data_IF_151216726055
#
_entry.id   IF_151216726055
#
_cell.length_a   1.000
_cell.length_b   1.000
_cell.length_c   1.000
_cell.angle_alpha   90.00
_cell.angle_beta   90.00
_cell.angle_gamma   90.00
#
_symmetry.space_group_name_H-M   'P 1'
#
loop_
_entity.id
_entity.type
_entity.pdbx_description
1 polymer ?
#
# COMPACT_ATOMS: atom_id res chain seq x y z
N UNK A 1 10.67 -31.33 -51.19
CA UNK A 1 10.93 -30.03 -50.82
C UNK A 1 12.10 -29.19 -50.06
N UNK A 2 12.93 -28.77 -50.77
CA UNK A 2 13.69 -28.22 -49.54
C UNK A 2 13.34 -27.86 -48.38
N UNK A 3 13.99 -27.92 -46.66
CA UNK A 3 13.93 -27.24 -46.07
C UNK A 3 14.43 -25.58 -45.61
N UNK A 4 12.98 -24.90 -45.86
CA UNK A 4 13.20 -23.27 -45.93
C UNK A 4 13.41 -23.14 -44.48
N UNK A 5 14.40 -22.44 -43.50
CA UNK A 5 14.79 -21.94 -42.45
C UNK A 5 13.54 -20.78 -41.85
N UNK A 6 12.91 -20.61 -41.70
CA UNK A 6 12.33 -19.44 -40.84
C UNK A 6 12.60 -18.70 -39.83
N UNK A 7 13.36 -17.75 -39.79
CA UNK A 7 13.37 -17.24 -38.84
C UNK A 7 12.74 -15.90 -38.29
N UNK A 8 12.08 -15.92 -37.24
CA UNK A 8 11.27 -14.83 -36.92
C UNK A 8 11.93 -14.03 -35.88
N UNK A 9 12.15 -12.53 -36.14
CA UNK A 9 12.20 -11.36 -35.08
C UNK A 9 11.68 -11.70 -33.72
N UNK A 10 12.52 -12.31 -32.56
CA UNK A 10 11.68 -12.04 -31.18
C UNK A 10 10.84 -10.78 -31.08
N UNK A 11 10.44 -10.59 -29.98
CA UNK A 11 9.58 -9.38 -29.34
C UNK A 11 8.34 -9.13 -29.47
N UNK A 12 7.42 -8.49 -29.25
CA UNK A 12 5.72 -8.75 -29.98
C UNK A 12 6.67 -6.50 -30.30
N UNK A 13 6.11 -6.43 -31.15
CA UNK A 13 5.88 -4.96 -32.11
C UNK A 13 4.91 -4.77 -32.50
N UNK A 14 4.23 -3.50 -31.43
CA UNK A 14 2.79 -3.38 -32.00
C UNK A 14 2.88 -1.80 -32.42
N UNK A 15 3.89 -1.14 -32.65
CA UNK A 15 4.18 0.32 -33.42
C UNK A 15 3.30 0.80 -34.88
N UNK A 16 3.70 -0.76 -35.40
CA UNK A 16 3.14 -0.56 -37.09
C UNK A 16 1.65 -1.07 -37.25
N UNK A 17 2.11 -1.56 -38.19
CA UNK A 17 0.81 -2.78 -38.39
C UNK A 17 1.57 -4.00 -38.16
N UNK A 18 0.65 -4.86 -38.78
CA UNK A 18 0.84 -6.50 -38.64
C UNK A 18 1.43 -6.64 -39.93
N UNK A 19 1.19 -6.69 -40.70
CA UNK A 19 2.35 -6.04 -42.22
C UNK A 19 3.47 -5.77 -41.99
N UNK A 20 3.23 -4.52 -41.76
CA UNK A 20 4.85 -4.00 -41.69
C UNK A 20 5.83 -4.64 -40.78
N UNK A 21 5.49 -5.66 -39.67
CA UNK A 21 5.93 -6.11 -38.93
C UNK A 21 5.91 -7.89 -39.55
N UNK A 22 6.12 -8.36 -40.88
CA UNK A 22 6.10 -8.95 -41.65
C UNK A 22 7.96 -9.84 -40.93
N UNK A 23 7.58 -11.05 -40.55
CA UNK A 23 8.97 -11.81 -39.95
C UNK A 23 8.81 -11.74 -38.13
N UNK A 24 7.92 -10.65 -37.91
CA UNK A 24 8.40 -10.58 -36.25
C UNK A 24 7.10 -11.22 -35.75
N UNK A 25 6.70 -10.76 -34.57
CA UNK A 25 5.53 -11.11 -33.22
C UNK A 25 4.61 -9.83 -33.62
N UNK A 26 3.58 -9.63 -34.22
CA UNK A 26 2.46 -8.63 -33.73
C UNK A 26 1.47 -8.94 -32.20
N UNK A 27 1.23 -10.07 -31.88
CA UNK A 27 0.48 -10.09 -30.87
C UNK A 27 0.60 -11.90 -30.32
N UNK A 28 1.10 -11.60 -29.36
CA UNK A 28 0.69 -12.59 -28.82
C UNK A 28 -0.27 -12.63 -27.11
N UNK A 29 -0.83 -13.58 -26.57
CA UNK A 29 -0.69 -13.61 -25.25
C UNK A 29 0.11 -14.21 -24.44
N UNK A 30 0.41 -14.74 -22.93
CA UNK A 30 1.33 -15.48 -22.36
C UNK A 30 2.38 -16.40 -23.01
N UNK A 31 2.99 -14.78 -23.41
CA UNK A 31 4.36 -15.52 -24.30
C UNK A 31 5.41 -14.56 -23.67
N UNK A 32 6.48 -14.96 -23.80
CA UNK A 32 7.39 -14.23 -23.26
C UNK A 32 9.00 -15.22 -24.60
N UNK A 33 9.87 -13.82 -24.21
CA UNK A 33 10.97 -14.30 -25.56
C UNK A 33 12.55 -13.82 -24.74
N UNK A 34 13.08 -15.61 -24.98
CA UNK A 34 14.16 -15.60 -24.52
C UNK A 34 15.12 -16.90 -25.10
N UNK A 35 16.28 -15.72 -25.22
CA UNK A 35 17.39 -16.32 -26.14
C UNK A 35 16.99 -16.10 -28.09
N UNK A 36 16.23 -15.34 -28.37
CA UNK A 36 15.19 -15.04 -29.64
C UNK A 36 14.39 -16.09 -30.09
N UNK A 37 13.92 -16.81 -28.88
CA UNK A 37 12.63 -18.07 -29.06
C UNK A 37 11.48 -17.28 -27.97
N UNK A 38 10.09 -17.86 -28.57
CA UNK A 38 9.25 -17.60 -27.86
C UNK A 38 9.28 -19.18 -27.06
N UNK A 39 8.82 -18.80 -26.12
CA UNK A 39 8.65 -19.70 -24.50
C UNK A 39 7.48 -19.00 -24.19
N UNK A 40 6.43 -20.07 -23.70
CA UNK A 40 5.02 -19.99 -23.38
C UNK A 40 5.43 -19.41 -21.20
N UNK A 41 4.81 -18.57 -21.09
CA UNK A 41 4.31 -18.34 -20.14
C UNK A 41 3.83 -18.92 -19.07
N UNK A 42 4.07 -19.86 -17.81
CA UNK A 42 3.15 -20.75 -17.57
C UNK A 42 2.17 -20.32 -16.40
N UNK A 43 1.60 -18.90 -16.70
CA UNK A 43 0.45 -18.55 -15.96
C UNK A 43 0.92 -18.37 -14.25
N UNK A 44 -0.18 -18.25 -13.70
CA UNK A 44 0.01 -18.08 -12.25
C UNK A 44 -0.72 -19.01 -11.55
N UNK A 45 -0.35 -19.31 -10.46
CA UNK A 45 -0.62 -20.68 -9.46
C UNK A 45 -0.69 -20.19 -7.96
N UNK A 46 -1.96 -20.42 -7.61
CA UNK A 46 -1.78 -19.96 -5.83
C UNK A 46 -1.14 -20.37 -4.98
N UNK A 47 0.02 -19.97 -4.43
CA UNK A 47 1.08 -20.41 -3.65
C UNK A 47 0.29 -21.06 -2.25
N UNK A 48 -1.05 -20.65 -1.50
CA UNK A 48 -1.82 -21.24 -0.83
C UNK A 48 -3.01 -21.03 -0.76
N UNK A 49 -3.67 -22.32 -0.30
CA UNK A 49 -4.95 -22.43 0.15
C UNK A 49 -5.82 -21.92 1.27
N UNK A 50 -4.79 -20.59 1.82
CA UNK A 50 -5.39 -20.42 2.98
C UNK A 50 -5.83 -18.65 2.75
N UNK A 51 -6.74 -18.02 3.13
CA UNK A 51 -7.10 -16.85 2.49
C UNK A 51 -7.01 -15.59 4.02
N UNK A 52 -7.15 -14.63 3.07
CA UNK A 52 -7.30 -13.67 4.08
C UNK A 52 -8.50 -12.35 3.50
N UNK A 53 -9.03 -11.46 4.46
CA UNK A 53 -9.74 -10.36 4.25
C UNK A 53 -9.26 -9.16 3.50
N UNK A 54 -9.75 -9.21 2.12
CA UNK A 54 -9.62 -7.78 1.08
C UNK A 54 -9.01 -8.15 -0.07
N UNK A 55 -8.18 -6.87 -0.87
CA UNK A 55 -7.06 -7.58 -2.30
C UNK A 55 -6.10 -6.81 -1.45
N UNK A 56 -5.22 -7.84 -1.63
CA UNK A 56 -4.09 -7.13 -1.43
C UNK A 56 -3.51 -6.46 -2.56
N UNK A 57 -2.59 -4.87 -2.01
CA UNK A 57 -2.17 -4.03 -2.46
C UNK A 57 -0.92 -3.77 -1.96
N UNK A 58 -0.05 -4.40 -1.36
CA UNK A 58 1.51 -4.12 -0.68
C UNK A 58 2.07 -6.14 -0.63
N UNK A 59 3.00 -6.52 -0.94
CA UNK A 59 3.66 -7.44 -0.49
C UNK A 59 5.04 -7.20 -0.09
N UNK A 60 5.69 -7.66 0.68
CA UNK A 60 6.90 -7.06 1.49
C UNK A 60 7.65 -9.05 1.96
N UNK A 61 8.48 -9.47 1.13
CA UNK A 61 9.00 -10.39 1.80
C UNK A 61 10.87 -10.39 2.49
N UNK A 62 10.56 -10.81 3.97
CA UNK A 62 11.92 -10.71 4.54
C UNK A 62 12.65 -11.90 5.52
N UNK A 63 13.51 -11.99 5.90
CA UNK A 63 13.74 -13.49 7.10
C UNK A 63 14.51 -12.41 8.08
N UNK A 64 13.97 -13.21 9.47
CA UNK A 64 14.62 -12.68 10.40
C UNK A 64 16.42 -13.95 10.57
N UNK A 65 16.65 -13.14 11.59
CA UNK A 65 17.92 -13.38 11.92
C UNK A 65 17.67 -14.69 12.69
N UNK A 66 16.44 -15.52 13.12
CA UNK A 66 16.23 -16.61 13.29
C UNK A 66 16.22 -17.55 11.92
N UNK A 67 16.00 -17.16 10.96
CA UNK A 67 15.79 -17.83 9.27
C UNK A 67 14.66 -17.73 9.27
N UNK A 68 13.38 -17.41 10.04
CA UNK A 68 11.83 -17.70 9.62
C UNK A 68 11.61 -16.45 8.84
N UNK A 69 10.84 -16.99 7.66
CA UNK A 69 10.46 -16.14 6.33
C UNK A 69 8.90 -15.37 7.07
N UNK A 70 9.33 -14.49 6.71
CA UNK A 70 7.83 -13.41 6.64
C UNK A 70 7.88 -12.74 5.49
N UNK A 71 6.33 -12.99 4.76
CA UNK A 71 5.78 -12.11 3.68
C UNK A 71 4.56 -11.29 4.65
N UNK A 72 5.10 -10.12 4.50
CA UNK A 72 3.39 -8.85 4.82
C UNK A 72 2.94 -8.46 3.76
N UNK A 73 1.25 -8.74 4.00
CA UNK A 73 -0.07 -8.46 3.24
C UNK A 73 -0.09 -7.29 3.59
N UNK A 74 -0.75 -6.57 2.48
CA UNK A 74 -1.60 -5.42 3.20
C UNK A 74 -2.25 -4.85 2.44
N UNK A 75 -3.80 -5.02 2.59
CA UNK A 75 -4.99 -5.06 1.60
C UNK A 75 -5.79 -3.87 2.15
N UNK A 76 -7.30 -3.59 1.54
CA UNK A 76 -7.35 -2.38 1.67
C UNK A 76 -8.56 -2.24 3.54
N UNK A 77 -8.55 -3.38 3.55
CA UNK A 77 -8.90 -3.94 4.91
C UNK A 77 -8.10 -4.13 6.13
N UNK A 78 -7.17 -4.85 6.00
CA UNK A 78 -6.18 -5.14 6.96
C UNK A 78 -4.85 -5.43 6.73
N UNK A 79 -3.88 -5.69 7.35
CA UNK A 79 -2.45 -5.92 7.46
C UNK A 79 -2.27 -7.33 7.90
N UNK A 80 -1.75 -8.26 7.06
CA UNK A 80 -1.30 -9.15 7.42
C UNK A 80 0.01 -9.40 7.63
N UNK A 81 0.60 -10.59 8.51
CA UNK A 81 1.80 -11.50 8.24
C UNK A 81 1.89 -12.79 8.14
N UNK A 82 1.96 -13.31 7.29
CA UNK A 82 1.81 -14.79 6.41
C UNK A 82 3.43 -15.10 6.86
N UNK A 83 3.00 -16.32 7.86
CA UNK A 83 4.30 -16.92 8.66
C UNK A 83 3.92 -18.50 8.71
N UNK A 84 4.67 -19.30 8.32
CA UNK A 84 4.29 -20.91 8.22
C UNK A 84 3.09 -21.48 7.78
N UNK A 85 2.46 -20.68 6.21
CA UNK A 85 1.12 -20.85 5.90
C UNK A 85 -0.12 -19.84 6.45
N UNK A 86 0.24 -19.25 7.57
CA UNK A 86 -1.10 -18.35 8.12
C UNK A 86 -1.04 -17.07 8.08
N UNK A 87 -1.91 -16.70 8.11
CA UNK A 87 -1.89 -15.29 7.56
C UNK A 87 -2.58 -15.01 9.09
N UNK A 88 -1.60 -14.06 10.12
CA UNK A 88 -1.65 -13.14 11.03
C UNK A 88 -2.14 -11.88 11.14
N UNK A 89 -3.29 -11.03 11.72
CA UNK A 89 -3.53 -9.72 11.68
C UNK A 89 -2.87 -9.46 12.41
N UNK A 90 -1.62 -8.05 12.32
CA UNK A 90 -1.40 -7.47 12.51
C UNK A 90 -1.89 -5.92 12.57
N UNK A 91 -3.11 -5.52 11.99
CA UNK A 91 -3.63 -4.88 11.66
C UNK A 91 -3.69 -3.31 13.08
N UNK A 92 -3.17 -2.52 13.17
CA UNK A 92 -2.68 -1.95 14.06
C UNK A 92 -4.03 -1.04 15.24
N UNK A 93 -4.79 -1.41 16.19
CA UNK A 93 -5.77 -0.85 16.80
C UNK A 93 -5.33 1.23 17.15
N UNK A 94 -6.31 1.71 16.55
CA UNK A 94 -6.14 3.25 16.71
C UNK A 94 -6.64 3.47 17.98
N UNK A 95 -7.71 2.92 18.65
CA UNK A 95 -8.20 3.39 20.26
C UNK A 95 -9.17 2.45 20.63
N UNK A 96 -8.88 2.25 21.87
CA UNK A 96 -9.30 1.74 22.52
C UNK A 96 -10.52 2.70 23.37
N UNK A 97 -11.86 1.67 23.81
CA UNK A 97 -12.65 2.79 24.95
C UNK A 97 -12.50 2.08 25.59
N UNK A 98 -13.28 3.39 26.93
CA UNK A 98 -13.25 2.82 28.40
C UNK A 98 -14.20 1.26 28.50
N UNK A 99 -14.00 0.84 29.83
CA UNK A 99 -14.86 0.04 30.25
C UNK A 99 -16.56 0.38 30.45
N UNK A 100 -17.38 -0.08 29.91
CA UNK A 100 -18.93 0.56 29.99
C UNK A 100 -19.28 1.66 29.17
N UNK A 101 -17.93 2.08 28.08
CA UNK A 101 -18.49 3.33 26.94
C UNK A 101 -19.51 2.54 25.74
N UNK A 102 -19.31 1.54 25.36
CA UNK A 102 -19.92 0.93 24.64
C UNK A 102 -20.96 -0.78 25.17
N UNK A 103 -22.11 -0.07 24.60
CA UNK A 103 -23.47 -0.10 24.75
C UNK A 103 -24.41 -1.28 23.80
N UNK A 104 -24.59 -2.52 23.89
CA UNK A 104 -25.57 -3.41 22.58
C UNK A 104 -27.16 -3.66 22.89
N UNK A 105 -27.56 -3.24 22.29
CA UNK A 105 -29.13 -3.19 21.99
C UNK A 105 -29.78 -4.64 20.75
N UNK A 106 -30.10 -5.14 20.89
CA UNK A 106 -30.53 -6.61 20.11
C UNK A 106 -32.37 -6.84 20.34
N UNK A 107 -32.76 -7.06 19.27
CA UNK A 107 -34.00 -7.23 19.14
C UNK A 107 -34.52 -8.65 18.51
N UNK A 108 -35.57 -9.23 19.41
CA UNK A 108 -35.78 -10.97 19.27
C UNK A 108 -36.08 -10.82 17.70
N UNK A 109 -35.44 -12.18 16.70
CA UNK A 109 -36.09 -12.42 15.69
C UNK A 109 -35.22 -11.52 15.08
N UNK A 110 -33.62 -10.55 14.70
CA UNK A 110 -32.90 -10.33 14.32
C UNK A 110 -31.88 -10.72 14.75
N UNK A 111 -30.70 -10.56 13.66
CA UNK A 111 -29.57 -10.86 13.99
C UNK A 111 -28.62 -9.78 14.23
N UNK A 112 -29.21 -8.61 13.63
CA UNK A 112 -28.48 -7.25 14.03
C UNK A 112 -28.48 -6.89 15.28
N UNK A 113 -27.32 -6.09 15.82
CA UNK A 113 -26.88 -6.11 16.91
C UNK A 113 -26.69 -4.09 16.76
N UNK A 114 -27.38 -3.50 17.51
CA UNK A 114 -27.02 -1.79 17.49
C UNK A 114 -26.02 -1.92 18.73
N UNK A 115 -24.79 -1.06 17.98
CA UNK A 115 -23.88 -0.65 18.99
C UNK A 115 -23.68 0.98 19.04
N UNK A 116 -24.01 1.36 20.45
CA UNK A 116 -23.84 2.72 20.90
C UNK A 116 -22.37 3.22 21.51
N UNK A 117 -21.81 4.04 20.84
CA UNK A 117 -20.50 4.25 21.46
C UNK A 117 -20.08 5.61 21.00
N UNK A 118 -20.09 6.73 21.23
CA UNK A 118 -19.98 8.44 21.40
C UNK A 118 -18.56 8.47 21.09
N UNK A 119 -18.91 9.23 19.79
CA UNK A 119 -17.55 9.48 19.13
C UNK A 119 -16.53 8.50 18.26
N UNK A 120 -17.06 7.58 17.95
CA UNK A 120 -16.61 6.15 17.72
C UNK A 120 -15.40 5.92 16.97
N UNK A 121 -15.92 7.23 15.66
CA UNK A 121 -14.79 7.47 14.51
C UNK A 121 -14.98 6.27 13.47
N UNK A 122 -15.73 5.69 13.56
CA UNK A 122 -15.52 4.37 12.83
C UNK A 122 -16.35 4.40 11.09
N UNK A 123 -16.11 4.13 10.27
CA UNK A 123 -16.65 3.84 8.65
C UNK A 123 -17.22 2.25 8.92
N UNK A 124 -18.48 2.32 7.88
CA UNK A 124 -18.65 1.37 7.16
C UNK A 124 -17.28 0.28 6.87
N UNK A 125 -17.71 -1.11 6.87
CA UNK A 125 -16.39 -1.85 6.88
C UNK A 125 -15.05 -2.04 7.67
N UNK A 126 -15.31 -0.91 8.36
CA UNK A 126 -13.93 -0.72 9.98
C UNK A 126 -14.39 -2.15 10.93
N UNK A 127 -13.52 -2.41 11.66
CA UNK A 127 -13.22 -4.27 12.60
C UNK A 127 -13.22 -2.95 13.72
N UNK A 128 -13.80 -3.89 14.60
CA UNK A 128 -13.80 -3.73 16.18
C UNK A 128 -13.76 -5.11 16.92
N UNK A 129 -13.08 -5.01 17.96
CA UNK A 129 -13.09 -6.63 18.82
C UNK A 129 -13.65 -6.20 20.04
N UNK A 130 -14.33 -6.24 20.41
CA UNK A 130 -15.34 -6.74 21.93
C UNK A 130 -14.70 -7.61 23.18
N UNK A 131 -15.15 -6.89 24.19
CA UNK A 131 -14.21 -7.63 25.31
C UNK A 131 -15.04 -7.25 26.47
N UNK A 132 -14.98 -8.14 27.19
CA UNK A 132 -15.92 -8.10 28.51
C UNK A 132 -17.59 -7.72 28.52
N UNK A 133 -18.37 -8.34 27.63
CA UNK A 133 -19.46 -8.29 27.49
C UNK A 133 -20.11 -9.55 27.89
N UNK A 134 -21.33 -9.06 28.90
CA UNK A 134 -22.04 -10.32 29.16
C UNK A 134 -23.25 -10.07 28.13
N UNK A 135 -24.24 -11.72 28.58
CA UNK A 135 -24.99 -11.89 27.29
C UNK A 135 -26.01 -11.05 27.12
N UNK A 136 -26.47 -10.85 26.30
CA UNK A 136 -27.69 -9.82 26.03
C UNK A 136 -29.33 -10.97 26.36
N UNK A 137 -29.04 -12.10 26.23
CA UNK A 137 -30.04 -13.09 26.48
C UNK A 137 -30.24 -13.76 25.09
N UNK A 138 -30.88 -15.27 25.62
CA UNK A 138 -30.95 -16.49 24.43
C UNK A 138 -29.70 -16.86 23.99
N UNK A 139 -29.79 -16.47 22.31
CA UNK A 139 -28.42 -16.96 21.78
C UNK A 139 -27.38 -15.96 21.57
N UNK A 140 -28.10 -14.80 21.74
CA UNK A 140 -26.75 -13.51 22.07
C UNK A 140 -26.00 -14.09 23.24
N UNK A 141 -25.15 -15.02 23.13
CA UNK A 141 -24.14 -15.00 24.53
C UNK A 141 -23.64 -13.75 24.48
N UNK A 142 -22.11 -14.22 25.53
CA UNK A 142 -21.02 -13.54 25.84
C UNK A 142 -20.17 -13.35 24.94
N UNK A 143 -19.74 -15.05 24.29
CA UNK A 143 -19.11 -15.68 23.50
C UNK A 143 -19.31 -15.20 22.09
N UNK A 144 -20.76 -14.87 21.47
CA UNK A 144 -21.29 -14.20 20.47
C UNK A 144 -20.63 -12.72 20.71
N UNK A 145 -20.85 -12.25 21.58
CA UNK A 145 -20.50 -10.88 22.19
C UNK A 145 -18.60 -10.56 21.47
N UNK A 146 -18.22 -10.96 22.54
CA UNK A 146 -16.97 -10.87 22.82
C UNK A 146 -15.80 -11.69 21.38
N UNK A 147 -15.89 -11.05 20.37
CA UNK A 147 -14.96 -11.43 19.58
C UNK A 147 -15.20 -10.02 18.37
N UNK A 148 -13.92 -10.21 17.14
CA UNK A 148 -13.99 -8.93 15.74
C UNK A 148 -15.26 -9.07 15.62
N UNK A 149 -15.84 -7.99 15.02
CA UNK A 149 -16.86 -7.56 14.38
C UNK A 149 -16.75 -6.65 12.95
N UNK A 150 -16.60 -6.88 11.73
CA UNK A 150 -17.15 -5.82 10.88
C UNK A 150 -18.13 -5.21 10.87
N UNK A 151 -18.22 -3.63 10.75
CA UNK A 151 -19.38 -2.73 11.35
C UNK A 151 -20.21 -2.56 9.58
N UNK A 152 -21.09 -3.71 9.88
CA UNK A 152 -22.27 -3.39 9.17
C UNK A 152 -22.96 -2.25 8.21
N UNK A 153 -23.09 -1.56 9.30
CA UNK A 153 -23.78 0.08 8.83
C UNK A 153 -23.66 0.78 9.99
N UNK A 154 -23.20 1.97 9.69
CA UNK A 154 -22.53 3.44 10.30
C UNK A 154 -23.98 4.06 10.40
N UNK A 155 -24.52 4.22 11.63
CA UNK A 155 -26.01 5.07 11.87
C UNK A 155 -26.14 6.41 12.20
N UNK A 156 -25.37 6.57 13.35
CA UNK A 156 -24.33 8.45 13.40
C UNK A 156 -23.07 8.31 13.74
N UNK A 157 -22.39 9.35 14.12
CA UNK A 157 -21.59 9.29 15.04
C UNK A 157 -21.17 8.78 15.84
N UNK A 158 -22.41 8.43 17.19
CA UNK A 158 -22.81 7.63 18.40
C UNK A 158 -22.79 6.10 18.42
N UNK A 159 -23.01 5.71 17.27
CA UNK A 159 -23.97 4.58 16.87
C UNK A 159 -23.95 3.56 15.57
N UNK A 160 -23.88 2.11 15.49
CA UNK A 160 -23.58 1.72 14.60
C UNK A 160 -24.42 0.45 14.84
N UNK A 161 -24.45 -0.72 13.55
CA UNK A 161 -24.81 -1.78 13.67
C UNK A 161 -23.43 -2.82 13.15
N UNK A 162 -23.88 -4.35 14.05
CA UNK A 162 -23.06 -5.48 13.12
C UNK A 162 -23.91 -6.25 13.23
N UNK A 163 -23.52 -7.26 12.59
CA UNK A 163 -24.40 -8.54 12.39
C UNK A 163 -23.43 -9.72 13.37
N UNK A 164 -24.59 -10.09 14.53
CA UNK A 164 -24.41 -11.65 15.58
C UNK A 164 -23.46 -12.44 14.46
N UNK A 165 -22.38 -13.05 15.11
CA UNK A 165 -22.25 -14.40 14.54
C UNK A 165 -21.44 -14.85 15.62
N UNK A 166 -21.66 -16.52 15.69
CA UNK A 166 -20.85 -17.51 16.38
C UNK A 166 -19.27 -17.77 16.30
N UNK A 167 -18.61 -18.02 17.32
CA UNK A 167 -17.11 -17.98 16.80
C UNK A 167 -16.61 -18.96 15.73
N UNK A 168 -17.51 -20.05 15.13
CA UNK A 168 -17.56 -20.27 14.01
C UNK A 168 -18.01 -19.46 12.89
N UNK A 169 -18.21 -18.26 12.96
CA UNK A 169 -18.28 -17.46 11.79
C UNK A 169 -20.40 -17.02 11.39
N UNK A 170 -20.78 -18.00 11.59
CA UNK A 170 -22.37 -17.94 11.05
C UNK A 170 -23.06 -17.64 11.95
N UNK A 171 -24.04 -17.20 10.97
CA UNK A 171 -25.39 -15.84 11.92
C UNK A 171 -26.07 -16.09 12.98
N UNK A 172 -26.31 -15.80 13.47
CA UNK A 172 -26.52 -15.72 14.69
C UNK A 172 -28.36 -14.81 15.45
N UNK A 173 -28.98 -15.06 15.33
CA UNK A 173 -30.83 -14.41 15.26
C UNK A 173 -31.37 -14.86 16.87
N UNK A 174 -31.00 -13.52 17.58
CA UNK A 174 -31.26 -13.13 18.21
C UNK A 174 -33.27 -14.23 18.93
N UNK A 175 -33.14 -14.88 19.96
CA UNK A 175 -34.36 -15.51 20.02
C UNK A 175 -35.03 -14.86 21.81
N UNK A 176 -34.41 -14.18 22.45
CA UNK A 176 -35.07 -13.45 23.31
C UNK A 176 -34.77 -11.83 23.12
N UNK A 177 -35.58 -11.10 24.22
CA UNK A 177 -35.24 -9.69 24.37
C UNK A 177 -33.91 -9.05 25.36
N UNK A 178 -33.51 -8.26 24.59
CA UNK A 178 -32.20 -7.73 25.45
C UNK A 178 -32.30 -7.22 26.70
N UNK A 179 -32.17 -7.57 28.14
CA UNK A 179 -32.11 -7.92 29.26
C UNK A 179 -31.00 -7.16 30.61
N UNK A 180 -29.63 -6.39 29.66
CA UNK A 180 -28.41 -6.31 30.13
C UNK A 180 -27.70 -5.25 29.23
N UNK A 181 -27.87 -4.96 27.98
CA UNK A 181 -26.93 -3.88 27.08
C UNK A 181 -25.58 -4.63 26.76
N UNK A 182 -25.55 -5.03 27.47
CA UNK A 182 -24.20 -6.82 27.44
C UNK A 182 -23.27 -6.37 28.32
N UNK A 183 -23.96 -5.44 29.24
CA UNK A 183 -23.12 -4.94 30.51
C UNK A 183 -22.08 -3.72 30.50
N UNK A 184 -21.63 -3.51 31.96
CA UNK A 184 -21.24 -2.66 32.21
C UNK A 184 -19.32 -2.85 32.13
N UNK A 185 -19.46 -3.72 31.59
CA UNK A 185 -17.48 -3.61 31.25
C UNK A 185 -17.07 -4.08 29.93
N UNK A 186 -18.34 -3.71 29.09
CA UNK A 186 -17.97 -3.77 27.32
C UNK A 186 -16.52 -2.83 27.34
N UNK A 187 -15.60 -3.13 26.49
CA UNK A 187 -14.56 -2.54 25.78
C UNK A 187 -14.53 -3.07 24.31
N UNK A 188 -14.71 -1.74 23.43
CA UNK A 188 -14.24 -2.15 21.76
C UNK A 188 -13.08 -1.71 21.25
N UNK A 189 -12.11 -2.57 20.99
CA UNK A 189 -10.85 -2.24 20.35
C UNK A 189 -11.11 -1.81 19.07
N UNK A 190 -11.39 -0.37 18.06
CA UNK A 190 -11.06 -0.16 16.90
C UNK A 190 -9.73 -0.47 16.47
N UNK A 191 -9.55 -1.07 15.29
CA UNK A 191 -8.78 -0.86 14.19
C UNK A 191 -8.50 0.32 13.30
N UNK A 192 -7.54 0.49 12.84
CA UNK A 192 -7.10 1.90 11.79
C UNK A 192 -8.10 1.57 10.53
N UNK A 193 -9.09 2.51 10.63
CA UNK A 193 -10.17 2.65 9.17
C UNK A 193 -9.52 2.20 8.34
N UNK A 194 -10.76 1.36 7.67
CA UNK A 194 -10.33 0.96 6.00
C UNK A 194 -10.24 1.93 5.31
N UNK A 195 -10.33 1.73 4.09
CA UNK A 195 -10.00 2.47 3.14
C UNK A 195 -10.82 2.18 1.76
N UNK A 196 -10.92 2.62 0.70
CA UNK A 196 -11.57 1.77 -0.69
C UNK A 196 -10.83 0.88 -0.97
N UNK A 197 -10.87 0.03 -2.08
CA UNK A 197 -10.67 -0.72 -2.64
C UNK A 197 -10.26 -0.20 -4.63
N UNK A 198 -10.81 0.63 -4.45
CA UNK A 198 -11.01 1.66 -6.04
C UNK A 198 -10.56 2.97 -5.39
N UNK A 199 -9.66 3.65 -6.24
CA UNK A 199 -9.06 5.03 -6.88
C UNK A 199 -10.92 5.83 -7.08
N UNK A 200 -10.29 6.63 -5.81
CA UNK A 200 -11.82 7.84 -6.30
C UNK A 200 -10.66 9.19 -6.37
N UNK A 201 -11.25 9.85 -7.49
CA UNK A 201 -10.69 11.52 -7.32
C UNK A 201 -11.11 12.27 -6.57
N UNK A 202 -10.20 13.47 -6.09
CA UNK A 202 -10.87 13.88 -5.15
C UNK A 202 -12.14 15.12 -5.74
N UNK A 203 -12.65 15.98 -5.14
CA UNK A 203 -13.71 16.76 -5.53
C UNK A 203 -12.81 18.12 -5.24
N UNK A 204 -13.27 18.73 -6.38
CA UNK A 204 -12.28 20.02 -6.93
C UNK A 204 -12.31 20.65 -7.91
N UNK A 205 -11.48 21.76 -8.53
CA UNK A 205 -11.02 22.05 -9.53
C UNK A 205 -10.22 20.99 -10.25
N UNK A 206 -10.32 20.69 -11.17
CA UNK A 206 -9.64 19.75 -11.93
C UNK A 206 -9.17 18.13 -11.33
N UNK A 207 -10.49 17.68 -10.63
CA UNK A 207 -10.60 16.27 -9.48
C UNK A 207 -11.34 15.31 -10.62
N UNK A 208 -12.26 16.24 -11.19
CA UNK A 208 -13.37 15.11 -12.25
C UNK A 208 -14.19 16.39 -12.91
N UNK A 209 -15.31 15.70 -13.66
CA UNK A 209 -16.26 16.79 -14.57
C UNK A 209 -16.24 17.85 -13.80
N UNK A 210 -16.72 19.01 -14.79
CA UNK A 210 -17.18 19.89 -14.28
C UNK A 210 -18.35 20.35 -13.54
N UNK A 211 -18.85 20.48 -12.34
CA UNK A 211 -19.90 20.95 -11.40
C UNK A 211 -19.78 20.26 -10.14
N UNK A 212 -18.80 19.35 -9.79
CA UNK A 212 -18.73 18.71 -8.66
C UNK A 212 -17.76 19.27 -7.85
N UNK A 213 -18.78 19.54 -6.74
CA UNK A 213 -18.33 20.53 -5.44
C UNK A 213 -18.13 21.75 -5.48
N UNK A 214 -18.37 22.14 -4.37
CA UNK A 214 -18.44 24.05 -3.76
C UNK A 214 -17.28 24.50 -4.45
N UNK A 215 -17.52 26.06 -5.02
CA UNK A 215 -16.40 27.08 -4.97
C UNK A 215 -15.30 26.80 -3.94
N UNK A 216 -14.43 26.93 -4.07
CA UNK A 216 -13.34 26.90 -2.58
C UNK A 216 -13.34 25.60 -2.29
N UNK A 217 -14.22 24.54 -1.98
CA UNK A 217 -13.91 23.32 -1.25
C UNK A 217 -12.60 22.70 -1.97
N UNK A 218 -11.46 22.60 -0.85
CA UNK A 218 -10.33 21.92 -1.01
C UNK A 218 -11.30 20.20 -0.94
N UNK A 219 -10.29 19.88 -2.14
CA UNK A 219 -10.10 18.03 -1.93
C UNK A 219 -9.51 17.27 -0.60
N UNK A 220 -9.97 17.49 0.19
CA UNK A 220 -9.58 16.69 1.37
C UNK A 220 -9.92 15.04 1.06
N UNK A 221 -8.98 14.73 0.31
CA UNK A 221 -9.46 12.45 0.39
C UNK A 221 -8.81 13.02 1.75
N UNK A 222 -10.28 12.13 2.81
CA UNK A 222 -9.94 11.65 4.19
C UNK A 222 -9.36 10.13 4.23
N UNK A 223 -9.05 10.03 5.17
CA UNK A 223 -8.39 8.62 5.19
C UNK A 223 -8.98 7.22 4.76
N UNK A 224 -10.33 7.27 5.02
CA UNK A 224 -11.40 6.65 4.57
C UNK A 224 -11.81 6.44 3.02
N UNK A 225 -11.58 7.56 2.69
CA UNK A 225 -12.07 7.99 1.37
C UNK A 225 -11.06 7.81 0.13
N UNK A 226 -9.94 7.76 0.33
CA UNK A 226 -8.99 7.04 -0.75
C UNK A 226 -8.21 5.32 -0.97
N UNK A 227 -8.27 5.47 -2.00
CA UNK A 227 -7.54 3.87 -2.11
C UNK A 227 -6.60 3.32 -1.18
N UNK A 228 -7.06 2.82 -0.32
CA UNK A 228 -5.86 2.23 0.25
C UNK A 228 -4.86 1.69 0.25
N UNK A 229 -3.65 1.84 0.46
CA UNK A 229 -2.39 1.70 -0.34
C UNK A 229 -1.35 1.51 0.95
N UNK A 230 -0.68 0.53 0.75
CA UNK A 230 0.58 0.01 2.16
C UNK A 230 1.89 0.12 1.67
N UNK A 231 2.83 1.33 2.32
CA UNK A 231 4.06 0.45 2.54
C UNK A 231 5.25 -0.13 3.36
N UNK A 232 5.97 -0.56 3.51
CA UNK A 232 6.55 -0.96 4.36
C UNK A 232 8.38 -1.22 4.09
N UNK A 233 9.08 -1.47 4.97
CA UNK A 233 10.24 -1.95 5.18
C UNK A 233 10.99 -2.02 6.67
N UNK A 234 11.77 -3.02 7.08
CA UNK A 234 12.54 -3.45 8.28
C UNK A 234 13.38 -2.64 8.31
N UNK A 235 13.24 -2.16 9.45
CA UNK A 235 14.48 -1.37 10.71
C UNK A 235 15.46 -2.61 11.61
N UNK A 236 15.84 -2.95 10.81
CA UNK A 236 16.30 -4.28 11.60
C UNK A 236 15.62 -5.62 11.50
N UNK A 237 15.08 -6.00 12.45
CA UNK A 237 13.82 -7.25 11.89
C UNK A 237 13.11 -6.81 12.14
N UNK A 238 12.63 -5.75 12.97
CA UNK A 238 10.79 -4.45 13.35
C UNK A 238 10.76 -4.46 11.93
N UNK A 239 9.02 -4.75 11.85
CA UNK A 239 8.86 -4.06 10.06
C UNK A 239 7.63 -2.88 10.47
N UNK A 240 8.36 -1.51 9.61
CA UNK A 240 7.44 -0.52 9.64
C UNK A 240 6.90 -0.79 8.64
N UNK A 241 5.40 0.14 9.09
CA UNK A 241 4.11 0.31 8.22
C UNK A 241 3.44 1.09 7.86
N UNK A 242 3.18 1.83 6.71
CA UNK A 242 2.29 2.90 6.69
C UNK A 242 1.23 2.87 6.43
N UNK A 243 -0.02 3.32 6.15
CA UNK A 243 -0.87 3.92 5.30
C UNK A 243 -0.88 4.92 5.13
N UNK A 244 -0.88 4.86 3.21
CA UNK A 244 -0.48 5.99 2.81
C UNK A 244 -0.96 6.94 2.89
N UNK A 245 -1.00 8.14 3.41
CA UNK A 245 -1.03 9.56 3.37
C UNK A 245 -1.49 9.70 5.24
N UNK A 246 -1.38 8.38 5.96
CA UNK A 246 -2.21 7.99 7.50
C UNK A 246 -0.78 7.88 8.24
N UNK A 247 -0.87 6.99 8.74
CA UNK A 247 -0.20 6.37 10.63
C UNK A 247 0.89 6.15 9.90
N UNK A 248 1.67 5.48 11.19
CA UNK A 248 3.27 4.82 10.61
C UNK A 248 3.03 4.07 11.82
N UNK A 249 3.16 2.81 11.98
CA UNK A 249 3.29 1.72 12.57
C UNK A 249 4.42 0.76 12.73
N UNK A 250 4.90 0.41 13.63
CA UNK A 250 6.01 -0.69 13.93
C UNK A 250 5.25 -1.98 14.30
N UNK A 251 5.92 -2.47 13.66
CA UNK A 251 5.44 -4.52 14.56
C UNK A 251 6.90 -4.95 14.73
N UNK A 252 7.15 -5.48 16.52
CA UNK A 252 7.92 -6.44 16.78
C UNK A 252 8.30 -7.33 16.68
N UNK A 253 9.30 -7.71 16.02
CA UNK A 253 9.72 -9.27 15.88
C UNK A 253 9.91 -10.21 16.73
N UNK A 254 10.11 -9.76 18.05
CA UNK A 254 10.38 -10.32 19.10
C UNK A 254 8.75 -10.20 19.86
N UNK A 255 7.60 -10.11 19.58
CA UNK A 255 6.26 -10.09 20.06
C UNK A 255 5.92 -11.06 19.55
N UNK A 256 5.92 -11.62 18.45
CA UNK A 256 5.73 -12.48 17.56
C UNK A 256 4.44 -11.99 16.64
N UNK A 257 4.04 -12.85 15.85
CA UNK A 257 2.97 -13.04 14.76
C UNK A 257 1.88 -12.78 15.55
N UNK A 258 1.52 -12.78 16.66
CA UNK A 258 0.14 -12.67 17.43
C UNK A 258 0.03 -11.31 17.91
N UNK A 259 1.33 -10.83 17.80
CA UNK A 259 1.08 -8.82 18.20
C UNK A 259 0.58 -8.28 17.14
N UNK A 260 -0.37 -6.70 17.34
CA UNK A 260 -0.53 -5.98 16.61
C UNK A 260 0.79 -5.24 16.43
N UNK A 261 0.44 -4.54 15.37
CA UNK A 261 1.29 -3.41 15.18
C UNK A 261 0.82 -2.23 15.93
N UNK A 262 1.93 -1.31 16.04
CA UNK A 262 1.75 -0.27 17.11
C UNK A 262 2.09 1.50 16.72
N UNK A 263 1.43 2.32 16.99
CA UNK A 263 1.59 3.59 16.15
C UNK A 263 2.96 3.71 16.53
N UNK A 264 3.98 4.19 15.80
CA UNK A 264 5.46 4.60 16.25
C UNK A 264 5.20 5.74 17.34
N UNK A 265 4.52 6.84 16.83
CA UNK A 265 4.46 8.60 17.61
C UNK A 265 3.70 7.94 19.08
N UNK A 266 3.50 6.44 19.26
CA UNK A 266 2.63 5.92 20.39
C UNK A 266 3.39 5.65 21.74
N UNK A 267 5.01 4.99 20.82
CA UNK A 267 5.65 4.15 22.09
C UNK A 267 6.73 5.22 22.78
N UNK A 268 7.09 4.23 23.72
CA UNK A 268 8.10 5.20 24.81
C UNK A 268 9.35 5.81 24.22
N UNK A 269 9.88 6.77 24.50
CA UNK A 269 10.88 7.36 23.74
C UNK A 269 10.67 7.91 22.15
N UNK A 270 9.55 7.95 22.15
CA UNK A 270 9.42 8.56 20.76
C UNK A 270 9.16 10.00 20.52
N UNK A 271 9.86 11.14 20.00
CA UNK A 271 10.51 11.96 19.70
C UNK A 271 9.68 12.55 18.60
N UNK A 272 8.90 13.73 18.62
CA UNK A 272 8.50 14.09 17.15
C UNK A 272 8.20 13.31 16.15
N UNK A 273 7.96 12.20 16.62
CA UNK A 273 7.97 11.13 15.38
C UNK A 273 6.60 11.49 14.04
N UNK A 274 7.19 11.23 12.98
CA UNK A 274 5.68 11.19 12.05
C UNK A 274 4.58 11.04 12.20
N UNK A 275 3.70 11.52 12.12
CA UNK A 275 1.97 11.35 12.83
C UNK A 275 1.45 10.91 11.24
N UNK A 276 1.92 11.26 10.17
CA UNK A 276 1.57 10.76 8.58
C UNK A 276 2.76 10.80 7.57
N UNK A 277 2.36 9.94 6.89
CA UNK A 277 3.11 10.20 5.60
C UNK A 277 2.58 9.08 4.60
N UNK A 278 2.89 9.65 3.20
CA UNK A 278 2.93 8.82 2.68
C UNK A 278 3.50 7.74 2.30
N UNK A 279 4.94 7.18 2.57
CA UNK A 279 5.89 5.84 2.11
C UNK A 279 6.95 6.52 3.32
N UNK A 280 7.20 5.00 3.81
CA UNK A 280 7.99 4.58 4.62
C UNK A 280 9.39 4.21 3.81
N UNK A 281 10.81 4.17 3.98
CA UNK A 281 11.96 3.46 3.72
C UNK A 281 12.98 3.74 4.56
N UNK A 282 13.30 2.54 4.94
CA UNK A 282 14.75 2.41 5.83
C UNK A 282 16.01 2.86 5.09
N UNK A 283 16.70 3.65 5.29
CA UNK A 283 18.37 3.18 4.75
C UNK A 283 18.79 2.32 5.31
N UNK A 284 19.39 1.46 4.33
CA UNK A 284 20.32 0.29 4.95
C UNK A 284 21.96 0.51 5.37
N UNK A 285 22.28 1.06 5.23
CA UNK A 285 23.92 1.80 5.16
C UNK A 285 23.84 2.86 6.23
N UNK A 286 22.82 3.50 6.44
CA UNK A 286 22.99 4.37 7.45
C UNK A 286 21.99 4.15 8.66
N UNK A 287 21.05 3.32 8.31
CA UNK A 287 20.31 3.11 9.79
C UNK A 287 19.31 4.07 9.97
N UNK A 288 18.45 5.12 8.99
CA UNK A 288 17.35 6.17 9.29
C UNK A 288 16.24 5.79 8.86
N UNK A 289 15.01 5.59 9.75
CA UNK A 289 13.80 5.63 8.96
C UNK A 289 13.41 6.97 8.21
N UNK A 290 13.36 6.69 7.07
CA UNK A 290 13.00 7.87 5.71
C UNK A 290 11.15 7.70 5.97
N UNK A 291 10.74 9.39 5.81
CA UNK A 291 8.91 9.37 5.86
C UNK A 291 9.02 10.59 4.36
N UNK A 292 8.82 9.85 3.62
CA UNK A 292 8.48 10.54 2.18
C UNK A 292 7.10 11.21 2.59
N UNK A 293 6.69 12.78 2.53
CA UNK A 293 5.46 13.41 2.50
C UNK A 293 5.21 13.11 3.99
N UNK A 294 5.60 13.96 4.82
CA UNK A 294 5.76 13.79 6.35
C UNK A 294 4.81 15.07 6.31
N UNK A 295 3.84 14.61 7.64
CA UNK A 295 3.56 15.94 8.40
C UNK A 295 4.92 16.94 8.96
N UNK A 296 5.03 18.35 8.96
CA UNK A 296 5.57 19.44 9.30
C UNK A 296 5.87 19.24 10.77
N UNK A 297 7.08 19.42 11.55
CA UNK A 297 7.08 20.66 12.89
C UNK A 297 6.39 21.88 13.01
N UNK A 298 5.77 21.72 13.72
CA UNK A 298 5.22 23.52 14.27
C UNK A 298 6.00 23.53 15.72
N UNK A 299 6.57 24.38 16.49
CA UNK A 299 6.89 24.11 17.25
C UNK A 299 7.59 22.84 17.95
N UNK A 300 6.83 22.80 19.33
CA UNK A 300 7.44 20.83 19.49
C UNK A 300 6.14 19.99 19.43
N UNK A 301 5.45 20.22 18.26
CA UNK A 301 4.52 19.02 18.25
C UNK A 301 4.60 18.76 16.17
N UNK A 302 4.04 17.86 15.83
CA UNK A 302 3.75 17.27 14.77
C UNK A 302 1.97 18.23 14.10
N UNK A 303 2.34 18.68 12.76
CA UNK A 303 0.74 19.68 12.40
C UNK A 303 -0.13 18.37 12.52
N UNK A 304 0.03 17.22 12.23
CA UNK A 304 -1.09 16.16 11.83
C UNK A 304 -1.81 16.43 10.56
N UNK A 305 -0.75 17.03 9.58
CA UNK A 305 -1.20 17.72 7.93
C UNK A 305 0.09 17.37 7.18
N UNK A 306 -0.02 16.13 6.12
CA UNK A 306 1.03 16.09 5.30
C UNK A 306 1.34 17.00 4.48
N UNK A 307 2.64 17.01 4.55
CA UNK A 307 3.21 18.61 3.39
C UNK A 307 3.65 17.18 2.13
N UNK A 308 3.17 17.35 0.69
CA UNK A 308 3.34 16.18 0.41
C UNK A 308 4.87 15.99 -0.43
N UNK A 309 5.43 17.23 -0.21
CA UNK A 309 6.67 17.90 -0.60
C UNK A 309 8.21 17.22 0.35
N UNK A 310 7.18 16.41 2.00
CA UNK A 310 8.30 17.40 2.43
C UNK A 310 9.14 15.83 2.76
N UNK A 311 10.28 15.19 2.96
CA UNK A 311 10.91 13.93 3.10
C UNK A 311 11.39 14.40 4.98
N UNK A 312 11.13 13.33 5.85
CA UNK A 312 11.61 13.70 6.94
C UNK A 312 12.63 12.44 7.73
N UNK A 313 13.43 12.16 8.29
CA UNK A 313 14.03 11.06 8.62
C UNK A 313 15.02 11.47 10.26
N UNK A 314 14.74 10.02 10.29
CA UNK A 314 14.72 9.79 12.47
C UNK A 314 16.66 9.76 11.65
N UNK A 315 17.01 10.04 13.66
CA UNK A 315 18.31 9.79 13.67
C UNK A 315 18.88 8.72 13.66
N UNK A 316 20.49 8.73 13.42
CA UNK A 316 20.67 7.38 12.82
C UNK A 316 20.94 5.99 14.19
N UNK A 317 19.83 4.79 13.86
CA UNK A 317 20.23 3.90 14.48
C UNK A 317 18.99 3.82 14.99
N UNK A 318 18.32 5.12 15.37
CA UNK A 318 17.02 5.21 16.39
C UNK A 318 15.76 6.05 15.65
N UNK A 319 14.60 4.95 15.45
CA UNK A 319 13.72 5.10 14.22
C UNK A 319 12.54 6.01 15.24
N UNK A 320 12.80 5.94 16.36
CA UNK A 320 11.96 6.77 17.44
C UNK A 320 12.25 8.56 17.66
N UNK A 321 13.27 9.04 17.03
CA UNK A 321 13.91 10.40 17.06
C UNK A 321 13.60 10.74 16.11
N UNK A 322 12.97 11.88 15.99
CA UNK A 322 12.64 12.91 14.68
C UNK A 322 13.34 14.29 14.92
N UNK A 323 13.20 14.74 16.16
CA UNK A 323 13.92 16.09 16.57
C UNK A 323 14.81 16.50 15.74
N UNK A 324 14.95 17.66 15.25
CA UNK A 324 16.34 18.24 14.53
C UNK A 324 16.95 19.17 15.69
N UNK A 325 18.15 18.33 16.26
CA UNK A 325 18.66 18.71 17.12
C UNK A 325 20.99 18.71 16.55
N UNK A 326 20.93 19.81 16.82
CA UNK A 326 22.97 19.58 16.89
C UNK A 326 23.54 18.62 17.33
N UNK A 327 22.96 17.73 17.87
CA UNK A 327 23.34 16.55 18.36
C UNK A 327 23.33 15.44 17.84
N UNK A 328 22.04 15.11 17.03
CA UNK A 328 21.82 14.09 16.49
C UNK A 328 22.05 14.59 14.79
N UNK A 329 21.28 12.93 14.03
CA UNK A 329 21.37 13.25 12.59
C UNK A 329 19.67 13.43 12.29
N UNK A 330 18.85 13.54 13.02
CA UNK A 330 17.26 13.72 12.50
C UNK A 330 17.37 14.92 11.54
N UNK A 331 16.50 15.34 11.19
CA UNK A 331 15.93 16.01 10.24
C UNK A 331 14.78 15.66 8.84
N UNK A 332 14.53 17.37 8.11
CA UNK A 332 13.87 16.94 7.14
C UNK A 332 14.35 18.39 5.84
N UNK A 333 13.81 17.61 4.96
CA UNK A 333 14.22 18.44 3.46
C UNK A 333 13.04 18.43 2.57
N UNK A 334 12.40 19.43 1.93
CA UNK A 334 11.25 19.56 1.09
C UNK A 334 11.95 19.49 -0.37
N UNK A 335 11.69 19.37 -0.67
CA UNK A 335 11.24 18.94 -2.65
C UNK A 335 10.80 20.16 -3.21
N UNK A 336 11.27 20.86 -4.44
CA UNK A 336 11.22 21.77 -4.58
C UNK A 336 10.75 22.40 -6.23
N UNK A 337 10.77 20.60 -7.42
CA UNK A 337 9.84 20.56 -8.28
C UNK A 337 8.67 19.23 -7.89
N UNK A 338 7.53 19.69 -8.33
CA UNK A 338 6.22 19.23 -8.01
C UNK A 338 5.45 19.50 -7.41
N UNK A 339 4.39 18.73 -7.33
CA UNK A 339 3.14 19.13 -6.36
C UNK A 339 2.98 17.95 -5.14
N UNK A 340 3.55 16.60 -5.79
CA UNK A 340 3.11 15.82 -5.01
C UNK A 340 4.73 15.07 -4.76
N UNK A 341 4.99 14.33 -3.59
CA UNK A 341 5.85 12.79 -3.87
C UNK A 341 5.29 11.87 -4.37
N UNK A 342 5.39 10.97 -4.97
CA UNK A 342 4.68 9.91 -5.54
C UNK A 342 4.75 8.45 -4.94
N UNK A 343 6.21 8.59 -4.72
CA UNK A 343 6.87 7.44 -4.34
C UNK A 343 8.37 7.06 -4.15
N UNK A 344 9.16 6.46 -4.00
CA UNK A 344 10.51 6.16 -3.64
C UNK A 344 10.88 5.03 -3.53
N UNK A 345 12.43 4.67 -3.77
CA UNK A 345 13.07 3.49 -4.37
C UNK A 345 14.16 3.22 -3.63
N UNK A 346 14.72 2.00 -3.16
CA UNK A 346 16.09 1.97 -2.63
C UNK A 346 16.95 2.00 -3.83
N UNK A 347 17.85 2.47 -4.22
CA UNK A 347 19.02 2.45 -5.15
C UNK A 347 20.12 1.86 -4.42
N UNK A 348 21.00 1.12 -5.28
CA UNK A 348 22.67 0.98 -5.18
C UNK A 348 23.49 1.76 -3.82
N UNK A 349 23.17 3.21 -4.10
CA UNK A 349 24.40 3.78 -2.56
C UNK A 349 22.89 5.15 -2.85
N UNK A 350 22.04 5.09 -3.39
CA UNK A 350 21.05 6.36 -2.89
C UNK A 350 19.75 5.95 -2.38
N UNK A 351 19.00 6.88 -2.05
CA UNK A 351 17.12 6.35 -2.32
C UNK A 351 16.99 7.95 -3.37
N UNK A 352 15.92 6.55 -4.58
CA UNK A 352 15.80 7.65 -5.61
C UNK A 352 13.75 8.19 -5.29
N UNK A 353 13.62 8.96 -5.33
CA UNK A 353 12.32 9.59 -4.93
C UNK A 353 11.96 10.44 -5.85
N UNK A 354 10.53 9.95 -6.30
CA UNK A 354 9.84 10.43 -7.65
C UNK A 354 9.06 11.70 -6.98
N UNK A 355 8.47 12.68 -7.57
CA UNK A 355 7.01 13.64 -7.22
C UNK A 355 6.50 12.91 -8.67
N UNK A 356 5.14 14.00 -8.85
CA UNK A 356 4.73 13.66 -10.18
C UNK A 356 5.13 14.24 -11.35
N UNK A 357 6.13 15.25 -11.09
CA UNK A 357 6.86 15.47 -12.43
C UNK A 357 8.55 15.39 -12.18
N UNK A 358 9.18 14.74 -11.29
CA UNK A 358 10.26 14.94 -11.54
C UNK A 358 10.63 13.68 -10.91
N UNK A 359 12.43 13.42 -10.61
CA UNK A 359 13.24 12.61 -10.46
C UNK A 359 14.45 12.75 -9.33
N UNK A 360 15.19 12.94 -8.18
CA UNK A 360 15.37 12.97 -7.28
C UNK A 360 16.18 12.06 -6.36
N UNK A 361 16.83 11.90 -6.71
CA UNK A 361 18.34 10.77 -5.44
C UNK A 361 18.66 11.98 -4.10
N UNK A 362 18.26 10.65 -3.72
CA UNK A 362 18.39 11.66 -1.70
C UNK A 362 19.57 10.12 -1.47
N UNK A 363 21.18 11.18 -0.70
CA UNK A 363 22.12 10.34 -0.58
C UNK A 363 22.30 10.31 1.11
N UNK A 364 22.83 10.08 1.70
CA UNK A 364 23.71 10.35 2.71
C UNK A 364 25.00 10.94 2.74
N UNK A 365 25.10 11.88 2.91
CA UNK A 365 26.10 12.62 3.20
C UNK A 365 27.23 13.11 4.33
N UNK A 366 26.30 12.37 5.49
CA UNK A 366 27.02 12.93 6.82
C UNK A 366 26.81 13.76 7.53
N UNK A 367 26.78 14.39 8.82
CA UNK A 367 26.78 15.85 9.27
C UNK A 367 27.71 16.81 8.95
N UNK A 368 27.59 17.89 8.92
CA UNK A 368 25.82 18.23 9.85
C UNK A 368 24.67 18.45 8.81
N UNK A 369 24.68 17.64 7.54
CA UNK A 369 23.44 18.07 6.45
C UNK A 369 22.70 16.63 6.80
N UNK A 370 23.61 15.66 7.00
CA UNK A 370 22.79 14.43 7.04
C UNK A 370 22.95 13.35 5.71
N UNK A 371 21.41 14.38 4.79
CA UNK A 371 21.40 13.69 3.56
C UNK A 371 20.98 15.04 2.82
N UNK A 372 22.04 14.48 1.30
CA UNK A 372 21.88 15.29 0.25
C UNK A 372 20.76 14.97 -0.45
N UNK A 373 19.97 16.06 -0.67
CA UNK A 373 19.14 15.85 -2.31
C UNK A 373 19.20 16.55 -3.93
N UNK A 374 19.30 15.97 -5.10
CA UNK A 374 19.78 16.42 -6.04
C UNK A 374 18.85 16.09 -7.21
N UNK A 375 18.48 17.08 -7.45
CA UNK A 375 17.37 16.81 -8.95
C UNK A 375 18.05 16.39 -10.03
N UNK A 376 17.44 14.91 -10.27
CA UNK A 376 18.32 14.15 -11.30
C UNK A 376 17.67 14.63 -12.93
N UNK A 377 15.89 14.37 -12.80
CA UNK A 377 15.76 14.96 -14.10
C UNK A 377 13.96 15.59 -14.03
N UNK A 378 13.79 16.59 -14.68
CA UNK A 378 12.51 16.79 -14.50
C UNK A 378 11.43 15.96 -15.58
N UNK A 379 10.02 16.00 -16.07
CA UNK A 379 9.64 15.09 -16.73
C UNK A 379 9.35 13.64 -16.92
N UNK A 380 10.29 13.59 -15.80
CA UNK A 380 10.03 12.05 -15.57
C UNK A 380 9.11 11.79 -14.42
N UNK A 381 8.55 12.16 -14.08
CA UNK A 381 7.62 11.47 -12.75
C UNK A 381 7.00 10.39 -13.00
N UNK A 382 6.96 9.68 -11.85
CA UNK A 382 6.09 8.39 -11.17
C UNK A 382 4.59 8.34 -11.85
N UNK A 383 4.16 7.62 -12.34
CA UNK A 383 2.66 7.23 -12.78
C UNK A 383 1.71 6.59 -11.45
N UNK A 384 2.47 5.81 -10.58
CA UNK A 384 1.78 5.36 -9.43
C UNK A 384 2.65 5.52 -7.96
N UNK A 385 2.53 4.49 -6.87
CA UNK A 385 3.44 4.79 -5.84
C UNK A 385 4.28 3.75 -6.12
N UNK A 386 4.13 2.70 -6.59
CA UNK A 386 4.80 1.07 -6.83
C UNK A 386 5.36 0.88 -8.14
N UNK A 387 5.24 2.06 -8.90
CA UNK A 387 5.36 1.94 -10.92
C UNK A 387 7.16 1.75 -10.70
N UNK A 388 7.91 1.68 -9.54
CA UNK A 388 8.94 1.84 -10.08
C UNK A 388 9.86 0.42 -8.92
N UNK A 389 10.99 0.00 -9.47
CA UNK A 389 11.55 -1.19 -9.21
C UNK A 389 12.73 -1.15 -9.45
N UNK A 390 13.39 -1.58 -8.38
CA UNK A 390 15.42 -1.85 -8.32
C UNK A 390 15.48 -3.32 -8.67
N UNK A 391 16.56 -3.21 -9.77
CA UNK A 391 17.34 -4.19 -10.42
C UNK A 391 18.87 -4.50 -10.37
N UNK A 392 19.30 -5.20 -10.19
CA UNK A 392 20.98 -5.02 -10.56
C UNK A 392 21.02 -4.64 -11.78
N UNK A 393 20.89 -4.18 -12.63
CA UNK A 393 20.87 -3.69 -13.78
C UNK A 393 20.90 -2.24 -13.61
N UNK A 394 19.66 -1.63 -12.89
CA UNK A 394 19.37 -0.04 -12.38
C UNK A 394 18.05 -0.34 -11.75
N UNK A 395 17.47 0.75 -12.03
CA UNK A 395 16.07 1.22 -12.03
C UNK A 395 15.05 1.99 -12.85
N UNK A 396 13.83 0.94 -12.82
CA UNK A 396 12.55 1.01 -14.33
C UNK A 396 12.05 1.45 -13.35
N UNK A 397 11.13 2.39 -14.21
CA UNK A 397 9.62 2.74 -13.66
C UNK A 397 8.35 2.88 -15.08
N UNK A 398 7.37 3.25 -15.05
CA UNK A 398 6.61 3.37 -15.60
C UNK A 398 6.02 4.95 -15.48
N UNK A 399 6.53 5.72 -16.24
CA UNK A 399 5.42 7.25 -16.21
C UNK A 399 4.41 7.12 -17.07
N UNK A 400 3.53 8.75 -16.80
CA UNK A 400 2.67 8.71 -17.50
C UNK A 400 2.21 8.21 -19.38
N UNK A 401 3.32 8.59 -19.57
CA UNK A 401 3.84 8.66 -21.17
C UNK A 401 4.92 8.08 -21.61
N UNK A 402 6.17 7.14 -20.90
CA UNK A 402 6.84 6.65 -21.39
C UNK A 402 7.52 5.60 -20.27
N UNK A 403 8.26 4.46 -20.42
CA UNK A 403 9.04 3.93 -19.62
C UNK A 403 10.45 3.83 -19.69
N UNK A 404 11.40 4.13 -18.34
CA UNK A 404 12.73 5.14 -18.09
C UNK A 404 13.15 3.77 -17.28
N UNK A 405 14.47 4.12 -17.40
CA UNK A 405 15.41 3.67 -16.88
C UNK A 405 16.58 4.77 -16.26
N UNK A 406 17.35 4.54 -14.84
CA UNK A 406 18.31 4.67 -14.00
C UNK A 406 19.28 4.02 -13.78
N UNK A 407 20.34 4.38 -14.02
CA UNK A 407 22.11 3.64 -13.94
C UNK A 407 23.01 4.67 -13.81
N UNK A 408 22.79 5.45 -13.10
CA UNK A 408 23.73 6.78 -13.00
C UNK A 408 23.09 8.39 -14.13
N UNK A 409 22.34 7.44 -14.97
CA UNK A 409 21.70 8.82 -16.05
C UNK A 409 20.08 8.30 -16.39
N UNK A 410 19.35 9.20 -16.54
CA UNK A 410 17.99 8.40 -17.09
C UNK A 410 18.32 8.41 -18.59
N UNK A 411 17.26 7.32 -19.03
CA UNK A 411 17.00 7.04 -20.10
C UNK A 411 16.08 6.45 -20.63
N UNK A 412 14.96 7.02 -21.49
CA UNK A 412 13.57 6.39 -22.00
C UNK A 412 14.22 4.85 -22.60
N UNK A 413 13.02 3.99 -22.41
CA UNK A 413 13.25 2.60 -22.54
C UNK A 413 12.68 3.36 -23.84
N UNK A 414 13.45 2.41 -25.59
CA UNK A 414 12.72 2.19 -26.43
C UNK A 414 11.48 0.97 -26.23
N UNK A 415 9.94 1.15 -26.84
CA UNK A 415 8.93 0.37 -26.54
C UNK A 415 8.02 -0.03 -27.81
N UNK A 416 8.44 -1.16 -28.00
CA UNK A 416 7.63 -1.92 -29.54
C UNK A 416 6.52 -1.86 -29.18
N UNK A 417 5.64 -1.97 -28.05
CA UNK A 417 4.29 -1.91 -27.73
C UNK A 417 3.41 -0.48 -26.46
N UNK A 418 4.80 0.77 -27.02
CA UNK A 418 4.31 1.70 -26.35
C UNK A 418 2.65 1.94 -26.49
N UNK A 419 2.25 2.27 -27.84
CA UNK A 419 1.00 2.96 -28.29
C UNK A 419 -0.10 1.71 -27.63
N UNK A 420 -0.02 0.61 -27.99
CA UNK A 420 -1.20 -0.55 -27.24
C UNK A 420 -0.98 -0.38 -25.63
N UNK A 421 0.58 -0.43 -25.09
CA UNK A 421 -0.13 -0.06 -23.42
C UNK A 421 -0.60 1.49 -22.68
N UNK A 422 -0.06 2.23 -23.28
CA UNK A 422 -0.11 3.65 -22.87
C UNK A 422 -1.57 4.24 -23.51
N UNK A 423 -2.21 3.61 -24.95
CA UNK A 423 -3.49 3.66 -24.94
C UNK A 423 -4.85 3.20 -24.50
N UNK A 424 -4.42 2.16 -23.31
CA UNK A 424 -5.04 1.08 -22.66
C UNK A 424 -5.10 0.96 -21.25
N UNK A 425 -4.10 2.20 -20.66
CA UNK A 425 -3.90 2.18 -19.48
C UNK A 425 -4.96 2.89 -18.57
N UNK A 426 -5.86 2.94 -17.53
CA UNK A 426 -6.56 2.92 -17.16
C UNK A 426 -6.07 4.68 -15.79
N UNK A 427 -5.52 5.45 -16.40
CA UNK A 427 -4.90 6.70 -15.38
C UNK A 427 -5.90 6.87 -14.27
N UNK A 428 -7.15 6.82 -14.49
CA UNK A 428 -7.76 6.60 -12.88
C UNK A 428 -7.72 5.67 -11.81
N UNK A 429 -7.21 4.64 -12.27
CA UNK A 429 -6.45 3.45 -11.72
C UNK A 429 -4.91 3.63 -11.55
N UNK A 430 -3.84 4.51 -11.97
CA UNK A 430 -3.03 4.62 -11.92
C UNK A 430 -2.13 3.89 -10.68
N UNK A 431 -2.73 4.40 -9.37
CA UNK A 431 -2.52 3.78 -7.62
C UNK A 431 -2.01 2.77 -7.98
N UNK A 432 -3.11 1.69 -8.75
CA UNK A 432 -3.09 0.43 -8.83
C UNK A 432 -2.02 -0.73 -9.65
N UNK A 433 -1.31 0.41 -10.14
CA UNK A 433 0.01 -0.20 -10.73
C UNK A 433 0.66 -0.92 -10.08
N UNK A 434 1.30 -1.54 -10.22
CA UNK A 434 2.92 -2.58 -9.26
C UNK A 434 3.42 -3.27 -10.07
N UNK A 435 4.57 -2.90 -10.12
CA UNK A 435 6.29 -3.34 -10.36
C UNK A 435 6.80 -4.09 -10.26
N UNK A 436 6.82 -5.57 -10.74
CA UNK A 436 7.59 -6.64 -10.39
C UNK A 436 8.93 -6.99 -11.23
N UNK A 437 9.72 -8.11 -10.47
CA UNK A 437 11.12 -8.26 -11.23
C UNK A 437 10.98 -10.04 -11.07
N UNK A 438 11.37 -10.31 -12.45
CA UNK A 438 11.74 -11.87 -12.06
C UNK A 438 13.09 -12.05 -12.71
N UNK A 439 13.82 -12.22 -11.34
CA UNK A 439 15.18 -12.17 -11.78
C UNK A 439 16.45 -12.80 -12.43
N UNK A 440 15.76 -14.41 -12.28
CA UNK A 440 16.76 -15.10 -12.67
C UNK A 440 16.01 -14.99 -14.51
N UNK A 441 15.28 -14.55 -15.03
CA UNK A 441 15.19 -14.07 -16.18
C UNK A 441 15.34 -12.95 -16.78
N UNK A 442 15.73 -11.94 -16.05
CA UNK A 442 16.27 -10.83 -16.42
C UNK A 442 14.77 -9.56 -16.77
N UNK A 443 13.80 -9.68 -15.93
CA UNK A 443 12.91 -9.17 -16.66
C UNK A 443 11.85 -8.33 -15.34
N UNK A 444 11.72 -7.35 -15.94
CA UNK A 444 10.36 -6.31 -15.02
C UNK A 444 9.37 -6.06 -15.94
N UNK A 445 8.55 -5.95 -14.81
CA UNK A 445 7.33 -5.40 -15.43
C UNK A 445 6.31 -4.78 -14.60
N UNK A 446 5.04 -4.50 -14.92
CA UNK A 446 4.20 -3.93 -14.51
C UNK A 446 2.73 -4.36 -14.88
N UNK A 447 2.02 -4.70 -13.76
CA UNK A 447 0.57 -4.94 -13.76
C UNK A 447 -0.28 -3.25 -13.68
N UNK A 448 -0.99 -2.98 -14.42
CA UNK A 448 -1.95 -2.61 -14.51
C UNK A 448 -3.52 -2.71 -14.87
N UNK A 449 -4.08 -1.64 -14.69
CA UNK A 449 -5.69 -2.34 -15.23
C UNK A 449 -5.74 -1.32 -16.40
N UNK A 450 -6.36 -2.24 -17.49
CA UNK A 450 -7.01 -1.53 -18.75
C UNK A 450 -8.16 -0.53 -18.99
N UNK A 451 -8.22 0.25 -19.64
CA UNK A 451 -9.25 1.55 -19.88
C UNK A 451 -10.25 1.48 -19.12
N UNK A 452 -11.03 0.73 -19.34
CA UNK A 452 -12.04 -0.38 -18.61
C UNK A 452 -12.34 -1.46 -17.12
N UNK A 453 -11.03 -1.27 -16.55
CA UNK A 453 -11.33 -1.95 -15.98
C UNK A 453 -11.03 -1.44 -14.70
N UNK A 454 -11.20 -1.71 -13.23
CA UNK A 454 -11.25 -1.07 -12.47
C UNK A 454 -9.68 -1.96 -11.41
N UNK A 455 -9.72 -3.24 -12.11
CA UNK A 455 -9.17 -4.25 -11.17
C UNK A 455 -8.01 -4.80 -11.79
N UNK A 456 -6.44 -4.77 -11.52
CA UNK A 456 -5.47 -5.13 -12.46
C UNK A 456 -5.96 -6.52 -13.31
N UNK A 457 -5.96 -6.48 -14.58
CA UNK A 457 -6.13 -7.19 -15.36
C UNK A 457 -5.01 -7.33 -16.78
N UNK A 458 -3.82 -6.35 -16.39
CA UNK A 458 -3.02 -6.16 -17.85
C UNK A 458 -1.48 -6.54 -16.92
N UNK A 459 -0.62 -6.84 -17.96
CA UNK A 459 1.05 -6.72 -17.68
C UNK A 459 1.45 -6.27 -18.80
N UNK A 460 2.70 -5.63 -18.79
CA UNK A 460 3.69 -5.45 -19.37
C UNK A 460 4.93 -5.85 -18.86
N UNK A 461 5.88 -6.37 -19.81
CA UNK A 461 7.34 -6.81 -19.36
C UNK A 461 8.40 -6.09 -20.12
N UNK A 462 9.56 -5.91 -19.83
CA UNK A 462 10.51 -5.90 -20.42
C UNK A 462 12.02 -6.74 -20.02
N UNK A 463 12.50 -7.20 -20.73
CA UNK A 463 14.38 -8.28 -20.90
C UNK A 463 14.85 -7.34 -20.64
N UNK A 464 15.23 -7.00 -19.84
CA UNK A 464 16.41 -5.59 -19.79
C UNK A 464 17.89 -5.82 -20.35
N UNK A 465 18.29 -7.39 -20.45
CA UNK A 465 19.15 -7.49 -21.28
C UNK A 465 18.97 -7.99 -22.58
N UNK A 466 17.72 -8.86 -23.30
CA UNK A 466 17.72 -8.77 -24.22
C UNK A 466 17.46 -7.94 -25.24
N UNK A 467 16.63 -6.78 -24.34
CA UNK A 467 15.84 -5.54 -25.24
C UNK A 467 14.35 -5.66 -25.90
N UNK A 468 14.03 -6.81 -24.65
CA UNK A 468 12.79 -7.12 -25.98
C UNK A 468 11.09 -7.11 -24.80
N UNK A 469 10.24 -6.70 -25.39
CA UNK A 469 9.03 -6.27 -25.21
C UNK A 469 7.93 -7.40 -25.31
N UNK A 470 6.70 -7.54 -24.57
CA UNK A 470 5.91 -8.63 -24.24
C UNK A 470 4.93 -8.06 -23.25
N UNK A 471 3.64 -8.58 -23.57
CA UNK A 471 2.75 -8.46 -22.77
C UNK A 471 1.14 -9.55 -22.73
N UNK A 472 0.59 -9.34 -21.66
CA UNK A 472 -0.26 -10.21 -21.72
C UNK A 472 -1.66 -9.69 -20.68
N UNK A 473 -2.55 -10.44 -20.58
CA UNK A 473 -3.50 -10.34 -19.91
C UNK A 473 -3.87 -11.44 -18.68
N UNK A 474 -4.37 -11.06 -17.08
CA UNK A 474 -4.82 -11.85 -16.32
C UNK A 474 -6.00 -12.68 -16.41
N UNK A 475 -5.92 -13.88 -15.92
CA UNK A 475 -7.43 -14.33 -16.19
C UNK A 475 -8.11 -14.16 -15.19
#
# INVERSE_FOLDING_TARGET
MPLQKLTFRPGINREGTAYDNEGGWFDCNLVRFRKGRPEKFGGWIKETTNTYLGTARALHAWISLESTKFLGVGTHLKYYIEAGDSFNDITPIRSTTSAGDVVFAGSNGSSIITVADTAHGAVQNDFVTFSGAASLGGLVTAAVLNQEYQIDTVVNANSYKIIAKNTAGSTVTANASDSGNGGSSVVGAYQVNVGLDVYVAGTGWSANGWGEGTFGSTSALSETNQLRLWTHDNFGEDLMINQRSSGIFKWTEEDGVGARAVALSGISGANLVPTKGLQVITSEKDRHLIVLGSDPILGSTRTGVVDPMLIAFSDQENALDFEPLSTNTAGSLRLSSGSSIIGGVKARQETLVWTDTALYSMQFIGPPFTFGINLINEGTGLIGPKAAITTPSGVYWMSYNNFYSYNGSVQTLPCSVHNYVFGDVNLGQSFKINSFTIKDKSEVGWFYCSASATEVDRYVMYNYVEGLWFYGQLS
#
